data_IF_707349271970
#
_entry.id   IF_707349271970
#
_cell.length_a   1.000
_cell.length_b   1.000
_cell.length_c   1.000
_cell.angle_alpha   90.00
_cell.angle_beta   90.00
_cell.angle_gamma   90.00
#
_symmetry.space_group_name_H-M   'P 1'
#
loop_
_entity.id
_entity.type
_entity.pdbx_description
1 polymer ?
#
# COMPACT_ATOMS: atom_id res chain seq x y z
N UNK A 1 -18.06 -4.11 10.57
CA UNK A 1 -16.67 -4.52 10.29
C UNK A 1 -15.88 -2.78 10.18
N UNK A 2 -15.05 -2.26 10.88
CA UNK A 2 -14.42 -1.51 11.27
C UNK A 2 -13.89 -0.47 9.63
N UNK A 3 -13.56 0.46 9.42
CA UNK A 3 -13.11 1.19 8.26
C UNK A 3 -11.71 0.43 7.60
N UNK A 4 -10.64 0.91 9.03
CA UNK A 4 -9.49 0.50 8.90
C UNK A 4 -9.21 -1.17 8.91
N UNK A 5 -10.32 -1.98 9.25
CA UNK A 5 -10.52 -3.03 9.39
C UNK A 5 -10.51 -3.79 7.79
N UNK A 6 -11.54 -2.91 6.77
CA UNK A 6 -12.13 -3.30 5.96
C UNK A 6 -10.13 -2.90 4.71
N UNK A 7 -9.46 -1.64 5.35
CA UNK A 7 -8.51 -1.60 4.13
C UNK A 7 -7.57 -2.50 4.67
N UNK A 8 -7.52 -3.13 5.61
CA UNK A 8 -6.16 -3.98 6.46
C UNK A 8 -6.60 -5.41 4.93
N UNK A 9 -8.08 -5.67 5.36
CA UNK A 9 -8.47 -7.39 4.88
C UNK A 9 -8.29 -6.91 3.00
N UNK A 10 -8.62 -5.67 3.15
CA UNK A 10 -8.63 -5.19 1.59
C UNK A 10 -7.67 -5.45 0.63
N UNK A 11 -6.45 -5.01 1.39
CA UNK A 11 -5.05 -4.92 1.11
C UNK A 11 -4.66 -6.31 0.79
N UNK A 12 -4.64 -6.84 1.84
CA UNK A 12 -4.84 -8.31 2.30
C UNK A 12 -4.98 -9.23 1.53
N UNK A 13 -6.04 -9.42 1.20
CA UNK A 13 -7.15 -10.10 -0.09
C UNK A 13 -6.99 -9.50 -1.11
N UNK A 14 -6.82 -8.06 -1.33
CA UNK A 14 -6.64 -7.62 -2.11
C UNK A 14 -5.13 -7.64 -2.89
N UNK A 15 -4.44 -6.32 -3.09
CA UNK A 15 -2.97 -6.78 -3.45
C UNK A 15 -1.71 -7.54 -3.17
N UNK A 16 -2.29 -7.46 -1.97
CA UNK A 16 -1.41 -8.66 -1.15
C UNK A 16 -1.56 -10.19 -1.11
N UNK A 17 -3.02 -10.49 -1.38
CA UNK A 17 -3.69 -12.07 -2.30
C UNK A 17 -3.27 -12.22 -3.16
N UNK A 18 -4.49 -13.06 -3.91
CA UNK A 18 -4.42 -13.80 -4.68
C UNK A 18 -5.77 -13.27 -5.94
N UNK A 19 -6.45 -11.93 -5.34
CA UNK A 19 -7.30 -11.31 -6.39
C UNK A 19 -6.53 -10.65 -7.73
N UNK A 20 -7.39 -11.44 -8.83
CA UNK A 20 -7.25 -11.25 -9.98
C UNK A 20 -7.29 -8.90 -10.41
N UNK A 21 -5.82 -9.11 -10.31
CA UNK A 21 -5.70 -8.03 -11.12
C UNK A 21 -6.18 -7.60 -12.63
N UNK A 22 -6.99 -6.24 -12.20
CA UNK A 22 -7.91 -5.63 -13.86
C UNK A 22 -7.17 -4.70 -14.36
N UNK A 23 -7.01 -4.68 -15.92
CA UNK A 23 -6.70 -3.27 -16.34
C UNK A 23 -7.88 -2.76 -16.90
N UNK A 24 -8.06 -1.36 -16.10
CA UNK A 24 -9.28 -0.72 -16.16
C UNK A 24 -9.04 1.06 -17.20
N UNK A 25 -9.49 1.31 -17.93
CA UNK A 25 -9.65 2.43 -18.42
C UNK A 25 -10.59 3.38 -18.32
N UNK A 26 -9.80 5.06 -17.99
CA UNK A 26 -10.51 5.92 -17.01
C UNK A 26 -10.03 7.40 -18.09
N UNK A 27 -10.58 8.18 -18.75
CA UNK A 27 -10.41 9.71 -19.70
C UNK A 27 -9.65 9.56 -20.33
N UNK A 28 -8.86 8.07 -21.14
CA UNK A 28 -8.40 7.46 -21.85
C UNK A 28 -6.97 6.88 -21.17
N UNK A 29 -6.64 7.11 -19.92
CA UNK A 29 -5.45 6.67 -18.92
C UNK A 29 -6.19 4.68 -19.27
N UNK A 30 -4.80 3.90 -19.75
CA UNK A 30 -4.89 2.72 -18.75
C UNK A 30 -4.63 2.74 -17.15
N UNK A 31 -4.88 2.03 -16.29
CA UNK A 31 -4.73 1.73 -15.04
C UNK A 31 -4.82 0.19 -14.44
N UNK A 32 -3.59 0.45 -13.12
CA UNK A 32 -3.96 -1.57 -12.86
C UNK A 32 -5.30 -0.92 -11.63
N UNK A 33 -6.02 -2.23 -11.23
CA UNK A 33 -6.90 -2.35 -10.06
C UNK A 33 -6.74 -3.57 -9.35
N UNK A 34 -7.40 -3.38 -8.19
CA UNK A 34 -8.00 -4.81 -7.50
C UNK A 34 -8.94 -4.62 -7.03
N UNK A 35 -9.86 -5.55 -6.44
CA UNK A 35 -11.07 -5.43 -6.22
C UNK A 35 -11.31 -6.35 -5.23
N UNK A 36 -12.07 -5.86 -3.67
CA UNK A 36 -12.80 -6.96 -2.99
C UNK A 36 -13.66 -6.42 -2.13
N UNK A 37 -14.67 -7.38 -2.34
CA UNK A 37 -16.43 -7.25 -1.88
C UNK A 37 -16.50 -8.59 -0.75
N UNK A 38 -16.78 -7.67 0.59
CA UNK A 38 -17.76 -9.05 1.42
C UNK A 38 -18.77 -8.91 0.90
N UNK A 39 -18.97 -10.42 2.01
CA UNK A 39 -20.89 -11.28 1.77
C UNK A 39 -21.67 -10.15 2.23
N UNK A 40 -21.53 -8.77 3.16
CA UNK A 40 -22.38 -8.03 3.64
C UNK A 40 -22.21 -6.48 2.38
N UNK A 41 -21.60 -6.52 1.40
CA UNK A 41 -21.79 -6.17 0.46
C UNK A 41 -21.03 -4.57 0.82
N UNK A 42 -19.75 -4.60 1.85
CA UNK A 42 -18.23 -4.13 2.08
C UNK A 42 -17.48 -4.02 1.19
N UNK A 43 -17.31 -2.84 0.12
CA UNK A 43 -16.36 -3.14 -0.71
C UNK A 43 -15.13 -2.16 -0.38
N UNK A 44 -13.61 -2.86 -1.21
CA UNK A 44 -12.59 -2.55 -1.23
C UNK A 44 -12.26 -2.83 -2.51
N UNK A 45 -11.75 -0.92 -2.98
CA UNK A 45 -10.92 -1.05 -4.21
C UNK A 45 -9.73 0.06 -4.21
N UNK A 46 -8.93 -0.61 -4.85
CA UNK A 46 -7.11 -0.32 -4.93
C UNK A 46 -7.07 -0.14 -7.02
N UNK A 47 -6.93 1.12 -6.80
CA UNK A 47 -6.41 1.49 -8.29
C UNK A 47 -5.12 2.46 -8.36
N UNK A 48 -3.77 1.95 -9.43
CA UNK A 48 -3.07 2.58 -9.44
C UNK A 48 -2.31 2.45 -10.90
N UNK A 49 -1.40 3.80 -11.12
CA UNK A 49 -0.65 4.03 -12.30
C UNK A 49 0.67 3.44 -12.21
N UNK A 50 1.72 2.56 -12.28
CA UNK A 50 2.41 2.87 -11.91
C UNK A 50 3.38 1.58 -12.74
N UNK A 51 4.88 1.78 -13.22
CA UNK A 51 5.74 0.67 -13.84
C UNK A 51 6.79 0.33 -13.00
N UNK A 52 7.27 1.60 -12.43
CA UNK A 52 8.37 1.68 -11.61
C UNK A 52 7.94 2.52 -10.30
N UNK A 53 7.80 3.82 -10.57
CA UNK A 53 7.03 5.20 -9.90
C UNK A 53 5.64 5.24 -10.06
N UNK A 54 4.92 5.30 -9.62
CA UNK A 54 3.37 6.36 -10.07
C UNK A 54 2.83 6.43 -8.29
N UNK A 55 1.90 6.57 -8.90
CA UNK A 55 0.55 6.97 -7.53
C UNK A 55 -0.69 6.14 -7.70
N UNK A 56 -1.14 5.98 -6.38
CA UNK A 56 -2.44 4.89 -6.71
C UNK A 56 -3.50 5.85 -5.13
N UNK A 57 -4.78 4.83 -5.35
CA UNK A 57 -5.63 5.53 -4.08
C UNK A 57 -6.48 4.17 -3.98
N UNK A 58 -6.76 4.09 -2.63
CA UNK A 58 -7.41 3.13 -2.49
C UNK A 58 -8.69 3.59 -1.43
N UNK A 59 -9.83 3.12 -1.98
CA UNK A 59 -11.18 3.51 -1.93
C UNK A 59 -11.73 2.34 -0.78
N UNK A 60 -12.51 2.62 -0.15
CA UNK A 60 -13.69 1.56 1.01
C UNK A 60 -14.65 2.15 0.47
N UNK A 61 -15.69 1.14 1.06
CA UNK A 61 -17.15 1.91 1.12
C UNK A 61 -17.68 0.62 2.35
N UNK A 62 -17.95 1.29 3.76
CA UNK A 62 -18.27 0.16 4.56
C UNK A 62 -19.60 0.89 5.42
N UNK A 63 -20.98 0.07 5.54
CA UNK A 63 -21.75 0.76 6.21
C UNK A 63 -22.74 1.63 5.41
N UNK A 64 -22.01 2.27 4.34
CA UNK A 64 -22.61 3.75 3.41
C UNK A 64 -21.32 4.70 3.53
N UNK A 65 -20.28 4.46 4.34
CA UNK A 65 -19.40 5.32 4.47
C UNK A 65 -18.33 5.40 3.78
N UNK A 66 -17.84 6.46 2.95
CA UNK A 66 -16.36 6.47 2.45
C UNK A 66 -15.07 6.61 2.97
N UNK A 67 -14.04 6.01 2.29
CA UNK A 67 -12.93 6.90 2.98
C UNK A 67 -11.89 6.31 1.60
N UNK A 68 -10.92 7.28 2.03
CA UNK A 68 -9.93 7.07 0.87
C UNK A 68 -8.38 6.81 1.62
N UNK A 69 -7.25 6.61 0.49
CA UNK A 69 -6.00 6.64 1.11
C UNK A 69 -5.24 6.68 -0.57
N UNK A 70 -4.64 8.01 -0.40
CA UNK A 70 -4.10 7.99 -1.49
C UNK A 70 -2.13 7.72 -1.24
N UNK A 71 -1.66 7.12 -2.44
CA UNK A 71 0.05 6.93 -2.06
C UNK A 71 0.30 7.40 -3.30
N UNK A 72 1.38 7.02 -3.16
CA UNK A 72 2.51 7.37 -3.98
C UNK A 72 3.63 7.21 -4.08
N UNK A 73 4.71 6.40 -4.93
CA UNK A 73 5.85 5.82 -4.47
C UNK A 73 6.61 4.58 -5.48
N UNK A 74 7.45 3.86 -5.25
CA UNK A 74 8.27 3.28 -6.21
C UNK A 74 9.37 2.29 -5.66
N UNK A 75 10.12 1.76 -6.24
CA UNK A 75 11.18 0.86 -6.48
C UNK A 75 12.50 2.39 -7.15
N UNK A 76 13.57 1.89 -5.91
CA UNK A 76 14.93 2.15 -7.05
C UNK A 76 14.77 1.73 -8.70
N UNK A 77 15.97 2.50 -9.38
CA UNK A 77 16.09 2.01 -10.74
C UNK A 77 16.68 0.45 -11.23
N UNK A 78 16.24 -0.47 -12.01
CA UNK A 78 15.90 -1.55 -12.34
C UNK A 78 17.71 -1.80 -12.53
N UNK A 79 18.55 -0.96 -12.99
CA UNK A 79 19.89 -0.69 -12.93
C UNK A 79 20.74 -1.17 -11.33
N UNK A 80 20.25 0.03 -10.42
CA UNK A 80 20.93 0.16 -9.27
C UNK A 80 19.89 -1.20 -8.72
N UNK A 81 18.53 -1.73 -8.87
CA UNK A 81 18.46 -2.66 -8.17
C UNK A 81 18.96 -4.30 -8.89
N UNK A 82 19.43 -4.37 -10.35
CA UNK A 82 20.86 -5.33 -10.84
C UNK A 82 21.43 -5.74 -10.05
N UNK A 83 22.21 -4.05 -9.86
CA UNK A 83 23.62 -4.12 -8.40
C UNK A 83 23.41 -4.37 -7.65
N UNK A 84 22.47 -4.94 -6.72
CA UNK A 84 22.29 -5.57 -5.37
C UNK A 84 22.10 -7.48 -5.82
N UNK A 85 21.58 -7.48 -7.07
CA UNK A 85 21.16 -9.00 -7.21
C UNK A 85 19.83 -9.16 -7.60
N UNK A 86 18.95 -7.87 -7.31
CA UNK A 86 17.38 -8.22 -7.02
C UNK A 86 16.78 -7.79 -8.26
N UNK A 87 16.01 -8.18 -8.67
CA UNK A 87 14.68 -7.66 -9.39
C UNK A 87 13.29 -6.76 -8.75
N UNK A 88 12.82 -5.97 -9.40
CA UNK A 88 11.56 -5.29 -9.14
C UNK A 88 10.59 -6.16 -8.24
N UNK A 89 10.33 -7.58 -8.38
CA UNK A 89 9.67 -8.86 -8.14
C UNK A 89 10.20 -9.33 -6.33
N UNK A 90 10.97 -9.17 -6.09
CA UNK A 90 11.77 -9.04 -5.30
C UNK A 90 11.14 -8.23 -4.28
N UNK A 91 10.98 -7.04 -4.41
CA UNK A 91 11.15 -5.97 -3.48
C UNK A 91 9.58 -6.04 -3.43
N UNK A 92 8.33 -5.78 -4.62
CA UNK A 92 7.25 -6.16 -4.38
C UNK A 92 6.80 -7.85 -3.48
N UNK A 93 7.51 -8.24 -3.61
CA UNK A 93 7.28 -10.04 -3.02
C UNK A 93 7.52 -9.99 -1.04
N UNK A 94 8.67 -8.61 -0.76
CA UNK A 94 9.06 -8.50 0.52
C UNK A 94 8.17 -7.25 0.66
N UNK A 95 6.94 -6.50 0.11
CA UNK A 95 6.15 -5.85 0.43
C UNK A 95 5.13 -6.71 0.63
N UNK A 96 4.69 -7.37 -0.14
CA UNK A 96 3.42 -8.38 0.02
C UNK A 96 3.67 -9.30 1.42
N UNK A 97 4.36 -9.78 1.59
CA UNK A 97 5.03 -10.55 3.03
C UNK A 97 4.99 -9.38 4.09
N UNK A 98 4.78 -8.15 4.02
CA UNK A 98 4.88 -7.55 5.19
C UNK A 98 3.22 -7.38 5.49
N UNK A 99 2.78 -7.05 4.30
CA UNK A 99 1.04 -6.64 3.83
C UNK A 99 0.67 -7.57 5.02
N UNK A 100 0.84 -9.08 4.07
CA UNK A 100 0.09 -10.38 4.72
C UNK A 100 0.36 -10.43 6.26
N UNK A 101 1.62 -10.24 6.69
CA UNK A 101 1.64 -10.68 8.26
C UNK A 101 1.67 -9.59 9.63
N UNK A 102 1.25 -7.90 8.55
CA UNK A 102 1.38 -6.81 9.97
C UNK A 102 0.53 -5.92 9.01
N UNK A 103 -0.41 -6.15 8.27
CA UNK A 103 -1.19 -5.04 8.10
C UNK A 103 -2.28 -4.30 8.95
N UNK A 104 -2.44 -5.06 9.98
CA UNK A 104 -3.21 -4.33 11.29
C UNK A 104 -2.02 -3.57 11.90
N UNK A 105 -0.69 -3.89 11.93
CA UNK A 105 -0.28 -2.80 12.67
C UNK A 105 0.35 -1.55 11.62
N UNK A 106 0.25 -1.91 10.20
CA UNK A 106 1.17 -0.42 9.55
C UNK A 106 -0.31 0.56 9.05
N UNK A 107 0.45 1.72 8.22
CA UNK A 107 -0.50 2.15 7.33
C UNK A 107 -1.68 2.69 8.07
N UNK A 108 -2.01 2.86 9.49
CA UNK A 108 -3.14 3.78 10.25
C UNK A 108 -3.10 4.00 11.65
N UNK A 109 -2.34 2.93 12.52
CA UNK A 109 -1.84 2.84 13.40
C UNK A 109 -1.05 3.44 13.84
N UNK A 110 0.19 3.44 13.69
CA UNK A 110 1.74 4.46 13.87
C UNK A 110 2.71 3.65 13.16
N UNK A 111 4.05 4.23 13.78
CA UNK A 111 5.04 3.81 13.50
C UNK A 111 5.24 2.65 13.66
N UNK A 112 6.18 1.51 12.36
CA UNK A 112 6.01 0.34 12.85
C UNK A 112 7.48 -0.30 12.19
N UNK A 113 7.88 -1.34 12.71
CA UNK A 113 9.62 -1.51 11.88
C UNK A 113 9.74 -2.79 13.10
N UNK A 114 9.41 -4.20 11.54
CA UNK A 114 9.72 -5.35 12.61
C UNK A 114 10.93 -5.79 12.69
N UNK A 115 11.46 -6.73 12.86
CA UNK A 115 12.65 -6.96 12.97
C UNK A 115 13.26 -7.55 11.61
N UNK A 116 14.37 -7.24 11.67
CA UNK A 116 15.02 -7.50 10.09
C UNK A 116 15.23 -8.57 9.85
N UNK A 117 14.61 -9.51 8.37
CA UNK A 117 14.86 -10.69 7.95
C UNK A 117 15.85 -10.38 6.90
N UNK A 118 17.36 -11.13 7.40
CA UNK A 118 18.82 -10.84 6.70
C UNK A 118 19.06 -9.79 6.57
N UNK A 119 19.09 -9.55 5.29
CA UNK A 119 19.68 -8.01 4.47
C UNK A 119 18.32 -7.37 4.54
N UNK A 120 16.93 -7.70 4.69
CA UNK A 120 16.07 -6.62 4.42
C UNK A 120 15.45 -6.36 5.52
N UNK A 121 15.27 -5.17 5.48
CA UNK A 121 14.24 -4.28 6.59
C UNK A 121 13.07 -3.55 5.72
N UNK A 122 12.03 -3.70 6.88
CA UNK A 122 10.81 -2.83 6.46
C UNK A 122 10.80 -1.85 7.56
N UNK A 123 10.43 -1.03 7.06
CA UNK A 123 10.00 0.56 8.00
C UNK A 123 8.41 1.33 7.71
N UNK A 124 7.54 1.45 8.41
CA UNK A 124 6.77 2.90 8.14
C UNK A 124 6.95 3.28 9.24
N UNK A 125 6.28 4.81 8.69
CA UNK A 125 6.64 5.96 9.49
C UNK A 125 5.22 6.54 9.46
N UNK A 126 4.98 7.42 10.49
CA UNK A 126 3.95 8.34 10.57
C UNK A 126 4.68 9.60 10.67
N UNK A 127 4.40 10.30 9.48
CA UNK A 127 5.50 11.45 9.39
C UNK A 127 4.80 12.98 10.01
N UNK A 128 2.95 13.19 10.27
CA UNK A 128 2.09 14.03 10.34
C UNK A 128 0.60 13.56 10.75
N UNK A 129 0.17 14.07 11.37
CA UNK A 129 -1.50 14.28 11.84
C UNK A 129 -1.84 15.45 12.06
N UNK A 130 -2.73 15.42 11.38
CA UNK A 130 -3.58 16.91 11.54
C UNK A 130 -4.95 16.45 12.24
N UNK A 131 -5.10 16.67 13.41
CA UNK A 131 -6.34 16.57 14.71
C UNK A 131 -7.55 17.34 14.02
N UNK A 132 -7.24 18.95 13.63
CA UNK A 132 -8.68 19.13 13.32
C UNK A 132 -9.10 19.23 11.71
N UNK A 133 -7.91 18.56 10.94
CA UNK A 133 -9.14 17.90 9.64
C UNK A 133 -8.31 16.80 9.74
N UNK A 134 -9.48 14.85 9.90
CA UNK A 134 -8.18 14.17 10.22
C UNK A 134 -7.92 13.58 8.86
N UNK A 135 -6.53 13.72 8.57
CA UNK A 135 -5.47 13.88 7.75
C UNK A 135 -4.22 12.85 8.67
N UNK A 136 -3.91 11.84 7.92
CA UNK A 136 -2.17 11.57 8.33
C UNK A 136 -1.56 11.42 6.82
N UNK A 137 -0.84 11.48 7.46
CA UNK A 137 0.40 11.33 6.39
C UNK A 137 1.63 9.90 6.78
N UNK A 138 1.68 9.33 5.95
CA UNK A 138 2.66 8.09 6.66
C UNK A 138 4.18 7.99 5.45
N UNK A 139 4.95 7.47 5.34
CA UNK A 139 6.01 7.05 4.57
C UNK A 139 6.56 5.39 5.00
N UNK A 140 6.57 4.59 4.06
CA UNK A 140 6.62 3.38 4.16
C UNK A 140 8.12 2.80 3.03
N UNK A 141 8.81 2.11 3.76
CA UNK A 141 10.18 1.94 3.26
C UNK A 141 10.85 0.44 3.42
N UNK A 142 10.58 -0.08 2.33
CA UNK A 142 12.11 -1.29 2.19
C UNK A 142 13.54 -0.79 2.01
N UNK A 143 14.37 -1.39 2.73
CA UNK A 143 15.59 -1.13 2.63
C UNK A 143 16.20 -2.37 2.49
N UNK A 144 17.13 -2.86 1.53
CA UNK A 144 18.02 -4.00 1.23
C UNK A 144 19.40 -3.96 1.60
N UNK A 145 19.87 -4.48 2.47
CA UNK A 145 22.08 -4.61 2.85
C UNK A 145 22.05 -2.62 3.56
N UNK A 146 20.76 -1.99 4.02
CA UNK A 146 20.76 -1.11 4.64
C UNK A 146 20.61 0.22 3.55
N UNK A 147 20.38 -0.31 2.21
CA UNK A 147 20.01 0.86 1.29
C UNK A 147 18.73 0.85 0.93
N UNK A 148 18.49 1.58 0.54
CA UNK A 148 16.72 2.08 0.37
C UNK A 148 16.55 1.64 -1.50
N UNK A 149 15.46 0.96 -1.18
CA UNK A 149 15.03 0.21 -2.19
C UNK A 149 13.65 0.44 -3.18
N UNK A 150 13.08 0.72 -1.57
CA UNK A 150 11.42 0.89 -1.83
C UNK A 150 10.91 2.04 -0.82
N UNK A 151 9.73 3.09 -1.57
CA UNK A 151 9.38 4.21 -0.87
C UNK A 151 8.15 4.30 -1.16
N UNK A 152 6.91 4.17 -0.46
CA UNK A 152 5.66 4.62 -0.61
C UNK A 152 5.56 5.92 0.22
N UNK A 153 4.80 7.05 0.20
CA UNK A 153 4.48 8.05 1.06
C UNK A 153 2.35 7.98 0.59
N UNK A 154 1.85 7.60 1.78
CA UNK A 154 0.42 7.82 2.04
C UNK A 154 -0.11 8.83 2.54
N UNK A 155 -0.94 9.40 2.17
CA UNK A 155 -1.87 10.81 2.78
C UNK A 155 -3.14 9.69 2.97
N UNK A 156 -3.61 9.56 4.05
CA UNK A 156 -4.82 8.63 4.82
C UNK A 156 -5.87 9.98 4.94
N UNK A 157 -7.24 10.23 4.45
CA UNK A 157 -8.16 10.99 4.61
C UNK A 157 -8.98 10.39 4.66
N UNK A 158 -10.32 10.43 5.71
CA UNK A 158 -11.08 10.09 5.92
C UNK A 158 -12.38 10.70 5.01
N UNK A 159 -13.18 9.80 3.67
CA UNK A 159 -14.36 10.85 3.08
C UNK A 159 -15.50 11.30 4.13
N UNK A 160 -15.84 12.23 4.34
CA UNK A 160 -17.10 12.50 5.22
C UNK A 160 -18.45 12.78 4.67
#
# INVERSE_FOLDING_TARGET
MDKKEMLTRGLQEGFGGETTRKSVARGGFTLESSHYETKDGNTYHDEWMADRVGGGQELVEVDGKRFTRVYAGGTISEEALKDFGLTKKDVISFLKKNILENGDKIRLQGNFQPEAEGDWQYKYNVIDREESIPVTVGKEHIYYKGELVFVHNFIISPIE
#
